data_IF_480857866705
#
_entry.id   IF_480857866705
#
_cell.length_a   1.000
_cell.length_b   1.000
_cell.length_c   1.000
_cell.angle_alpha   90.00
_cell.angle_beta   90.00
_cell.angle_gamma   90.00
#
_symmetry.space_group_name_H-M   'P 1'
#
loop_
_entity.id
_entity.type
_entity.pdbx_description
1 polymer ?
#
# COMPACT_ATOMS: atom_id res chain seq x y z
N UNK A 1 -19.62 19.58 15.28
CA UNK A 1 -19.08 20.74 15.64
C UNK A 1 -18.07 20.71 16.68
N UNK A 2 -16.76 21.02 16.30
CA UNK A 2 -15.56 20.91 17.52
C UNK A 2 -15.38 22.59 17.57
N UNK A 3 -16.26 22.80 18.90
CA UNK A 3 -16.38 24.73 19.44
C UNK A 3 -15.82 24.53 20.74
N UNK A 4 -14.96 24.41 21.58
CA UNK A 4 -14.76 24.67 22.86
C UNK A 4 -13.14 25.12 22.90
N UNK A 5 -13.16 26.24 22.73
CA UNK A 5 -12.74 27.46 23.40
C UNK A 5 -13.60 28.25 24.68
N UNK A 6 -13.36 28.13 25.99
CA UNK A 6 -12.33 28.43 26.98
C UNK A 6 -12.12 27.50 27.99
N UNK A 7 -11.25 27.41 28.46
CA UNK A 7 -9.51 27.63 28.89
C UNK A 7 -8.84 26.72 28.43
N UNK A 8 -8.76 25.66 27.92
CA UNK A 8 -7.81 24.27 27.76
C UNK A 8 -7.95 23.61 26.45
N UNK A 9 -7.80 24.40 25.42
CA UNK A 9 -8.62 23.54 23.99
C UNK A 9 -7.41 22.79 23.03
N UNK A 10 -7.93 22.28 22.35
CA UNK A 10 -6.67 21.61 21.93
C UNK A 10 -6.02 21.95 21.30
N UNK A 11 -4.65 22.47 21.24
CA UNK A 11 -3.67 22.56 20.49
C UNK A 11 -3.67 22.79 18.84
N UNK A 12 -3.65 21.59 18.49
CA UNK A 12 -3.18 21.13 16.93
C UNK A 12 -3.75 19.70 16.67
N UNK A 13 -4.60 19.47 15.69
CA UNK A 13 -4.98 18.13 15.21
C UNK A 13 -4.61 17.74 14.22
N UNK A 14 -3.54 16.47 14.31
CA UNK A 14 -2.42 15.82 13.31
C UNK A 14 -3.81 14.87 12.83
N UNK A 15 -4.42 14.81 11.60
CA UNK A 15 -5.04 13.62 11.07
C UNK A 15 -4.30 12.78 10.04
N UNK A 16 -3.94 11.61 10.35
CA UNK A 16 -3.53 10.40 9.37
C UNK A 16 -4.19 9.67 9.05
N UNK A 17 -3.71 9.07 7.55
CA UNK A 17 -5.10 8.48 6.94
C UNK A 17 -5.07 8.87 5.76
N UNK A 18 -5.86 7.58 4.65
CA UNK A 18 -5.96 7.80 3.25
C UNK A 18 -7.22 8.21 3.17
N UNK A 19 -7.50 9.42 3.20
CA UNK A 19 -8.22 9.94 3.01
C UNK A 19 -8.45 11.16 1.54
N UNK A 20 -8.56 10.54 -0.14
CA UNK A 20 -8.58 11.14 -0.82
C UNK A 20 -9.68 12.14 -0.81
N UNK A 21 -10.63 12.35 -0.19
CA UNK A 21 -11.73 14.10 -0.26
C UNK A 21 -11.04 15.16 0.60
N UNK A 22 -11.61 15.77 -0.12
CA UNK A 22 -11.35 16.94 1.01
C UNK A 22 -12.15 17.04 2.33
N UNK A 23 -11.44 17.47 2.84
CA UNK A 23 -12.06 17.01 4.37
C UNK A 23 -13.07 18.66 4.66
N UNK A 24 -12.86 19.63 3.80
CA UNK A 24 -13.88 20.86 4.12
C UNK A 24 -15.42 20.30 3.96
N UNK A 25 -15.40 19.21 2.79
CA UNK A 25 -16.81 18.92 2.71
C UNK A 25 -17.42 18.37 3.96
N UNK A 26 -16.73 17.68 4.54
CA UNK A 26 -17.24 16.74 5.93
C UNK A 26 -17.44 17.90 6.87
N UNK A 27 -16.99 18.92 7.48
CA UNK A 27 -17.01 19.78 8.12
C UNK A 27 -16.52 20.73 8.05
N UNK A 28 -17.21 22.62 7.88
CA UNK A 28 -16.98 23.29 7.69
C UNK A 28 -15.73 24.16 8.93
N UNK A 29 -15.06 23.07 10.14
CA UNK A 29 -14.30 22.96 10.57
C UNK A 29 -12.58 23.05 10.19
N UNK A 30 -12.47 21.84 9.21
CA UNK A 30 -11.44 21.65 8.25
C UNK A 30 -11.17 22.42 6.85
N UNK A 31 -11.98 23.78 7.08
CA UNK A 31 -11.30 24.75 5.67
C UNK A 31 -10.38 24.97 5.98
N UNK A 32 -9.68 25.42 6.60
CA UNK A 32 -8.21 25.68 7.41
C UNK A 32 -7.24 24.68 7.33
N UNK A 33 -7.51 23.23 7.22
CA UNK A 33 -6.48 22.21 6.94
C UNK A 33 -5.92 22.23 6.08
N UNK A 34 -4.04 21.89 6.81
CA UNK A 34 -3.01 21.65 5.01
C UNK A 34 -2.84 20.61 4.78
N UNK A 35 -2.91 20.21 3.65
CA UNK A 35 -2.61 18.84 3.53
C UNK A 35 -1.14 18.98 3.32
N UNK A 36 -0.73 18.00 4.02
CA UNK A 36 1.29 17.87 4.18
C UNK A 36 1.43 16.41 3.14
N UNK A 37 0.32 15.80 3.19
CA UNK A 37 0.64 13.83 2.55
C UNK A 37 1.81 13.88 1.24
N UNK A 38 1.74 15.21 0.19
CA UNK A 38 2.91 14.85 -0.40
C UNK A 38 4.28 15.69 -0.06
N UNK A 39 4.05 16.41 0.91
CA UNK A 39 5.38 17.14 1.62
C UNK A 39 6.69 16.36 1.60
N UNK A 40 7.56 16.55 1.11
CA UNK A 40 8.76 15.96 1.40
C UNK A 40 9.83 15.66 2.69
N UNK A 41 9.11 16.93 3.69
CA UNK A 41 9.39 17.32 5.09
C UNK A 41 8.48 16.31 5.74
N UNK A 42 7.35 15.65 5.54
CA UNK A 42 6.30 15.06 6.33
C UNK A 42 6.23 13.31 6.36
N UNK A 43 7.29 12.58 5.08
CA UNK A 43 7.43 11.58 4.35
C UNK A 43 7.82 10.51 5.37
N UNK A 44 7.99 10.81 6.85
CA UNK A 44 8.84 9.91 7.43
C UNK A 44 7.67 9.75 8.84
N UNK A 45 6.62 10.93 8.71
CA UNK A 45 5.37 10.27 9.57
C UNK A 45 4.18 9.18 9.49
N UNK A 46 5.06 9.05 8.07
CA UNK A 46 3.61 8.29 7.91
C UNK A 46 4.32 6.75 7.36
N UNK A 47 5.66 6.52 7.87
CA UNK A 47 6.33 5.35 7.40
C UNK A 47 7.08 3.89 9.06
N UNK A 48 7.76 3.34 8.56
CA UNK A 48 8.59 3.08 9.49
C UNK A 48 9.84 3.11 9.02
N UNK A 49 11.37 3.15 9.32
CA UNK A 49 12.14 2.85 8.78
C UNK A 49 12.87 1.43 8.96
N UNK A 50 13.38 1.12 7.90
CA UNK A 50 14.61 0.19 8.27
C UNK A 50 14.97 -0.21 9.26
N UNK A 51 15.41 0.75 9.93
CA UNK A 51 16.03 0.22 11.43
C UNK A 51 15.27 0.29 12.76
N UNK A 52 13.78 0.73 12.34
CA UNK A 52 12.80 0.40 13.15
C UNK A 52 12.21 -0.65 13.35
N UNK A 53 11.92 -1.15 12.19
CA UNK A 53 11.75 -3.13 12.15
C UNK A 53 13.01 -3.97 12.48
N UNK A 54 14.01 -3.58 12.41
CA UNK A 54 15.21 -4.35 12.62
C UNK A 54 15.57 -4.03 14.36
N UNK A 55 14.92 -2.65 14.78
CA UNK A 55 14.84 -2.61 16.36
C UNK A 55 13.54 -3.65 16.73
N UNK A 56 12.58 -3.43 16.25
CA UNK A 56 11.38 -4.27 16.26
C UNK A 56 11.88 -6.44 16.70
N UNK A 57 12.42 -6.21 15.52
CA UNK A 57 12.55 -7.95 15.27
C UNK A 57 13.93 -8.00 16.60
N UNK A 58 14.44 -6.89 16.80
CA UNK A 58 15.70 -7.36 17.84
C UNK A 58 15.08 -7.03 19.32
N UNK A 59 13.55 -6.97 19.34
CA UNK A 59 12.92 -6.73 20.33
C UNK A 59 12.02 -8.28 20.13
N UNK A 60 11.88 -8.96 19.71
CA UNK A 60 10.77 -9.86 19.25
C UNK A 60 11.90 -11.04 19.91
N UNK A 61 13.12 -11.28 19.07
CA UNK A 61 13.86 -12.46 18.87
C UNK A 61 15.14 -12.33 19.83
N UNK A 62 15.36 -10.87 20.29
CA UNK A 62 16.66 -11.07 20.90
C UNK A 62 17.98 -11.41 20.57
N UNK A 63 18.96 -12.49 21.04
CA UNK A 63 19.35 -14.19 21.08
C UNK A 63 19.02 -14.80 20.34
N UNK A 64 17.45 -15.29 20.31
CA UNK A 64 16.79 -16.02 19.88
C UNK A 64 17.27 -16.93 18.67
N UNK A 65 17.36 -15.95 17.63
CA UNK A 65 17.06 -16.04 16.08
C UNK A 65 19.21 -15.27 16.11
N UNK A 66 19.57 -16.24 15.26
CA UNK A 66 21.19 -15.72 14.67
C UNK A 66 20.61 -14.34 13.62
N UNK A 67 22.22 -13.75 13.79
CA UNK A 67 21.58 -12.58 13.27
C UNK A 67 21.13 -12.43 11.64
N UNK A 68 21.99 -13.61 10.92
CA UNK A 68 21.67 -13.94 9.24
C UNK A 68 20.32 -13.67 9.01
N UNK A 69 20.02 -14.99 10.06
CA UNK A 69 18.06 -15.19 10.01
C UNK A 69 16.92 -14.02 10.39
N UNK A 70 17.68 -12.91 11.15
CA UNK A 70 16.55 -11.73 11.01
C UNK A 70 17.09 -10.89 9.91
N UNK A 71 18.45 -10.54 9.17
CA UNK A 71 18.86 -10.20 8.18
C UNK A 71 17.48 -11.01 6.90
N UNK A 72 17.68 -12.21 6.56
CA UNK A 72 16.63 -12.65 6.21
C UNK A 72 14.97 -12.19 6.20
N UNK A 73 14.69 -12.55 7.30
CA UNK A 73 13.51 -11.86 7.67
C UNK A 73 12.81 -10.47 7.45
N UNK A 74 14.19 -9.84 7.62
CA UNK A 74 14.36 -8.58 7.17
C UNK A 74 14.60 -8.55 5.57
N UNK A 75 15.19 -9.15 4.87
CA UNK A 75 15.06 -8.97 3.04
C UNK A 75 13.70 -9.22 3.34
N UNK A 76 13.19 -10.04 3.70
CA UNK A 76 11.56 -10.60 3.00
C UNK A 76 10.53 -9.56 2.98
N UNK A 77 10.45 -9.10 4.55
CA UNK A 77 9.94 -7.87 4.76
C UNK A 77 9.77 -7.03 3.55
N UNK A 78 10.89 -6.54 3.40
CA UNK A 78 11.53 -5.60 2.56
C UNK A 78 10.78 -5.77 0.63
N UNK A 79 11.19 -7.19 0.12
CA UNK A 79 10.76 -7.09 -0.84
C UNK A 79 9.19 -7.81 -1.02
N UNK A 80 8.49 -7.83 0.32
CA UNK A 80 7.32 -8.00 0.01
C UNK A 80 5.82 -6.83 0.44
N UNK A 81 6.83 -6.01 1.19
CA UNK A 81 6.15 -4.76 1.90
C UNK A 81 6.54 -2.92 1.36
N UNK A 82 7.98 -3.12 1.06
CA UNK A 82 8.75 -2.33 0.67
C UNK A 82 7.74 -1.90 -0.63
N UNK A 83 7.67 -0.29 -0.90
CA UNK A 83 7.53 0.21 -2.16
C UNK A 83 6.99 1.06 -2.69
N UNK A 84 6.10 1.46 -1.53
CA UNK A 84 5.40 3.00 -1.40
C UNK A 84 6.30 4.27 -1.59
N UNK A 85 5.94 5.13 -2.32
CA UNK A 85 6.23 6.08 -2.99
C UNK A 85 5.49 7.65 -3.26
N UNK A 86 5.29 8.33 -2.48
CA UNK A 86 4.24 9.70 -2.83
C UNK A 86 4.39 10.88 -3.67
N UNK A 87 6.02 10.23 -3.91
CA UNK A 87 6.55 11.31 -5.21
C UNK A 87 7.65 10.63 -5.58
N UNK A 88 7.67 11.29 -7.43
CA UNK A 88 8.75 10.35 -8.21
C UNK A 88 10.13 10.66 -8.06
N UNK A 89 10.55 11.86 -7.20
CA UNK A 89 12.11 11.90 -6.70
C UNK A 89 12.10 11.67 -4.86
N UNK A 90 11.32 10.51 -4.27
CA UNK A 90 11.57 10.47 -3.16
C UNK A 90 12.58 8.96 -3.14
N UNK A 91 13.74 9.22 -2.20
CA UNK A 91 15.15 8.71 -2.42
C UNK A 91 14.86 6.69 -2.23
N UNK A 92 14.00 6.81 -1.38
CA UNK A 92 13.59 5.30 -1.11
C UNK A 92 11.73 4.63 -0.59
N UNK A 93 11.97 3.65 -1.11
CA UNK A 93 10.25 3.75 -0.23
C UNK A 93 9.91 3.01 0.93
N UNK A 94 8.77 3.32 0.95
CA UNK A 94 8.49 3.42 2.64
C UNK A 94 7.07 2.00 2.85
N UNK A 95 7.51 1.77 3.97
CA UNK A 95 6.38 0.59 4.54
C UNK A 95 5.43 0.90 4.98
N UNK A 96 4.32 0.57 4.25
CA UNK A 96 2.78 0.58 5.03
C UNK A 96 3.06 -0.09 6.93
N UNK A 97 2.56 0.78 7.70
CA UNK A 97 2.64 0.50 9.00
C UNK A 97 1.92 -0.29 9.60
N UNK A 98 0.46 -0.32 9.15
CA UNK A 98 -0.61 -1.53 9.59
C UNK A 98 0.05 -2.76 8.92
N UNK A 99 0.75 -2.61 7.37
CA UNK A 99 1.03 -4.16 7.06
C UNK A 99 2.89 -4.67 8.25
N UNK A 100 3.58 -4.13 8.26
CA UNK A 100 4.74 -4.01 9.02
C UNK A 100 4.00 -5.03 10.26
N UNK A 101 3.46 -3.81 11.48
CA UNK A 101 2.63 -4.26 12.78
C UNK A 101 2.06 -5.69 12.69
N UNK A 102 1.18 -5.90 11.17
CA UNK A 102 0.73 -7.15 11.28
C UNK A 102 1.91 -8.31 10.92
N UNK A 103 2.74 -8.13 10.37
CA UNK A 103 3.66 -9.29 10.19
C UNK A 103 4.84 -9.30 11.43
N UNK A 104 4.53 -8.18 12.17
CA UNK A 104 5.21 -8.13 13.44
C UNK A 104 4.39 -8.84 14.45
N UNK A 105 3.30 -8.64 14.58
CA UNK A 105 2.69 -9.44 15.22
C UNK A 105 2.43 -10.86 14.65
N UNK A 106 2.73 -11.23 13.50
CA UNK A 106 2.21 -12.93 12.88
C UNK A 106 3.72 -13.29 13.29
N UNK A 107 4.98 -12.78 13.50
CA UNK A 107 6.17 -13.39 14.22
C UNK A 107 6.24 -13.27 15.42
N UNK A 108 5.44 -12.49 16.06
CA UNK A 108 5.54 -12.75 17.83
C UNK A 108 4.86 -14.31 18.19
N UNK A 109 3.82 -14.34 16.94
CA UNK A 109 3.00 -15.72 17.83
C UNK A 109 3.84 -17.30 16.89
N UNK A 110 4.15 -17.00 15.89
CA UNK A 110 5.34 -18.11 15.33
C UNK A 110 6.36 -18.09 16.17
N UNK A 111 6.73 -17.03 16.79
CA UNK A 111 8.18 -17.14 17.79
C UNK A 111 8.85 -18.31 17.97
N UNK A 112 7.94 -19.55 18.92
CA UNK A 112 8.72 -20.63 19.26
C UNK A 112 8.37 -21.49 18.24
N UNK A 113 7.74 -21.75 17.09
CA UNK A 113 8.40 -22.56 16.24
C UNK A 113 9.23 -22.22 15.26
N UNK A 114 9.72 -20.90 14.58
CA UNK A 114 11.17 -20.32 14.69
C UNK A 114 12.23 -20.45 15.36
N UNK A 115 11.58 -20.51 16.41
CA UNK A 115 12.96 -20.87 17.67
C UNK A 115 13.50 -22.14 17.86
N UNK A 116 13.13 -23.04 17.31
CA UNK A 116 13.22 -24.65 16.71
C UNK A 116 13.88 -24.43 15.73
N UNK A 117 15.46 -24.99 16.12
CA UNK A 117 16.85 -25.79 15.42
C UNK A 117 17.04 -24.05 14.32
N UNK A 118 16.46 -22.92 13.91
CA UNK A 118 16.78 -21.80 13.17
C UNK A 118 16.45 -22.15 11.93
N UNK A 119 16.16 -23.10 11.00
CA UNK A 119 15.88 -23.45 9.87
C UNK A 119 15.34 -22.65 9.08
N UNK A 120 16.31 -22.12 8.19
CA UNK A 120 15.74 -21.41 7.44
C UNK A 120 14.58 -21.49 6.40
N UNK A 121 14.45 -22.96 6.20
CA UNK A 121 13.06 -23.21 5.14
C UNK A 121 12.14 -23.04 6.16
N UNK A 122 12.15 -23.49 7.23
CA UNK A 122 11.12 -23.02 8.46
C UNK A 122 10.32 -21.56 8.45
N UNK A 123 11.47 -20.82 8.42
CA UNK A 123 11.24 -19.28 8.43
C UNK A 123 10.34 -18.49 7.12
N UNK A 124 10.88 -19.09 5.75
CA UNK A 124 10.76 -18.61 5.23
C UNK A 124 9.25 -19.30 4.94
N UNK A 125 9.11 -20.68 4.78
CA UNK A 125 7.51 -20.80 4.75
C UNK A 125 6.80 -20.18 5.34
N UNK A 126 6.66 -20.05 6.85
CA UNK A 126 6.20 -19.23 7.87
C UNK A 126 5.91 -17.82 7.53
N UNK A 127 6.52 -17.04 7.22
CA UNK A 127 6.79 -15.78 5.83
C UNK A 127 5.90 -15.73 5.12
N UNK A 128 5.87 -16.76 4.53
CA UNK A 128 5.39 -16.44 3.22
C UNK A 128 3.71 -16.81 3.58
N UNK A 129 3.74 -17.71 4.47
CA UNK A 129 1.99 -18.10 4.98
C UNK A 129 1.89 -17.29 5.79
N UNK A 130 2.10 -16.49 6.19
CA UNK A 130 0.87 -15.23 6.50
C UNK A 130 -0.23 -15.23 5.81
N UNK A 131 -1.58 -15.04 6.77
CA UNK A 131 -2.85 -14.99 5.98
C UNK A 131 -2.73 -13.88 5.46
N UNK A 132 -4.00 -13.12 4.78
CA UNK A 132 -4.30 -12.04 4.94
C UNK A 132 -4.99 -11.26 5.69
N UNK A 133 -4.37 -9.92 5.96
CA UNK A 133 -4.68 -8.85 6.86
C UNK A 133 -6.19 -8.52 6.59
N UNK A 134 -6.86 -8.75 7.17
CA UNK A 134 -8.38 -8.14 6.97
C UNK A 134 -8.72 -6.47 6.41
N UNK A 135 -7.68 -5.87 7.65
CA UNK A 135 -7.15 -4.28 7.94
C UNK A 135 -7.17 -3.77 7.16
N UNK A 136 -6.52 -4.53 6.03
CA UNK A 136 -5.41 -3.47 5.20
C UNK A 136 -5.71 -4.01 3.87
N UNK A 137 -6.67 -5.28 3.59
CA UNK A 137 -6.98 -5.23 2.36
C UNK A 137 -7.81 -4.30 1.96
N UNK A 138 -8.44 -3.91 0.59
CA UNK A 138 -8.63 -3.22 0.26
C UNK A 138 -10.10 -2.63 0.18
N UNK A 139 -11.02 -1.91 0.33
CA UNK A 139 -12.21 -2.03 1.13
C UNK A 139 -13.06 -2.34 -0.09
N UNK A 140 -14.20 -3.22 -0.21
CA UNK A 140 -14.77 -4.00 -1.30
C UNK A 140 -15.59 -2.89 -2.12
N UNK A 141 -15.83 -1.81 -1.23
CA UNK A 141 -16.73 -0.42 -1.82
C UNK A 141 -15.60 0.34 -3.05
N UNK A 142 -13.94 0.36 -2.52
CA UNK A 142 -13.54 0.97 -3.33
C UNK A 142 -12.80 -0.06 -4.12
N UNK A 143 -12.60 -1.57 -4.50
CA UNK A 143 -12.53 -2.10 -5.15
C UNK A 143 -13.65 -2.45 -5.98
N UNK A 144 -15.17 -2.23 -5.55
CA UNK A 144 -15.83 -2.75 -6.81
C UNK A 144 -16.32 -1.04 -7.67
N UNK A 145 -15.55 -0.01 -7.00
CA UNK A 145 -15.59 1.05 -7.83
C UNK A 145 -14.66 1.73 -8.82
N UNK A 146 -13.31 0.32 -8.72
CA UNK A 146 -12.59 0.64 -9.48
C UNK A 146 -12.19 -0.65 -10.67
N UNK A 147 -12.80 -1.42 -10.21
CA UNK A 147 -13.57 -2.58 -11.14
C UNK A 147 -14.46 -2.85 -12.18
N UNK A 148 -15.81 -1.79 -11.22
CA UNK A 148 -16.48 -1.97 -12.35
C UNK A 148 -16.74 -0.26 -13.31
N UNK A 149 -15.52 0.19 -13.27
CA UNK A 149 -14.71 1.52 -13.74
C UNK A 149 -14.87 0.99 -15.85
N UNK A 150 -15.58 1.61 -16.57
CA UNK A 150 -15.23 1.80 -17.56
C UNK A 150 -13.62 2.12 -18.26
N UNK A 151 -12.80 2.45 -17.40
CA UNK A 151 -11.15 2.76 -17.90
C UNK A 151 -10.57 1.44 -16.99
N UNK A 152 -11.59 0.80 -15.69
CA UNK A 152 -10.81 0.30 -14.61
C UNK A 152 -10.09 -0.65 -15.15
N UNK A 153 -10.58 -1.90 -15.79
CA UNK A 153 -9.96 -3.04 -16.75
C UNK A 153 -8.91 -2.52 -16.91
N UNK A 154 -8.70 -1.53 -18.44
CA UNK A 154 -7.64 -1.37 -19.16
C UNK A 154 -6.32 -1.13 -18.23
N UNK A 155 -6.71 -0.03 -17.07
CA UNK A 155 -5.95 0.37 -16.17
C UNK A 155 -5.00 -0.91 -15.54
N UNK A 156 -5.92 -1.65 -15.08
CA UNK A 156 -5.59 -2.98 -13.80
C UNK A 156 -4.61 -3.54 -14.80
N UNK A 157 -5.53 -4.50 -16.23
CA UNK A 157 -4.39 -4.92 -17.26
C UNK A 157 -2.79 -4.29 -17.68
N UNK A 158 -2.88 -2.95 -17.61
CA UNK A 158 -1.80 -2.44 -17.59
C UNK A 158 -1.06 -2.29 -16.43
N UNK A 159 -1.12 -2.21 -15.76
CA UNK A 159 -0.36 -2.25 -14.19
C UNK A 159 -0.05 -3.96 -13.83
N UNK A 160 -0.94 -4.81 -14.33
CA UNK A 160 -0.75 -6.42 -14.05
C UNK A 160 0.78 -6.47 -14.93
N UNK A 161 0.66 -6.11 -16.31
CA UNK A 161 1.85 -5.95 -17.38
C UNK A 161 2.87 -5.66 -17.25
N UNK A 162 3.21 -5.12 -16.17
CA UNK A 162 4.33 -3.85 -15.62
C UNK A 162 4.44 -3.02 -16.53
N UNK A 163 3.73 -2.77 -17.47
CA UNK A 163 3.71 -1.27 -18.43
C UNK A 163 3.18 -0.10 -17.41
N UNK A 164 4.65 0.82 -17.30
CA UNK A 164 4.17 2.16 -16.73
C UNK A 164 2.64 2.94 -16.90
N UNK A 165 1.90 3.02 -15.90
CA UNK A 165 0.96 3.97 -15.83
C UNK A 165 1.02 5.24 -16.02
N UNK A 166 0.83 5.69 -17.23
CA UNK A 166 1.80 6.91 -17.75
C UNK A 166 0.50 8.38 -17.25
N UNK A 167 0.40 9.69 -16.41
CA UNK A 167 0.38 10.45 -16.71
C UNK A 167 1.24 11.59 -16.73
N UNK A 168 0.51 12.57 -17.58
CA UNK A 168 1.02 14.11 -17.81
C UNK A 168 1.00 14.97 -16.84
N UNK A 169 0.40 14.94 -16.15
CA UNK A 169 0.02 15.42 -14.69
C UNK A 169 -0.01 15.49 -13.55
N UNK A 170 0.62 13.82 -13.05
CA UNK A 170 0.79 13.35 -11.91
C UNK A 170 -0.82 13.06 -11.70
N UNK A 171 -0.71 13.28 -10.14
CA UNK A 171 -1.93 12.72 -9.57
C UNK A 171 -2.40 14.14 -9.10
N UNK A 172 -3.94 14.26 -9.16
CA UNK A 172 -4.22 15.29 -8.48
C UNK A 172 -4.97 15.49 -7.41
N UNK A 173 -5.03 16.39 -6.39
CA UNK A 173 -5.22 16.28 -4.88
C UNK A 173 -6.71 17.46 -4.63
N UNK A 174 -7.67 16.68 -5.79
CA UNK A 174 -9.24 17.02 -5.50
C UNK A 174 -10.22 15.97 -5.26
N UNK A 175 -10.60 14.73 -4.61
CA UNK A 175 -11.69 14.13 -5.04
C UNK A 175 -12.62 15.36 -3.23
N UNK A 176 -13.56 15.89 -4.57
CA UNK A 176 -14.65 16.49 -4.21
C UNK A 176 -15.58 15.53 -4.17
N UNK A 177 -16.81 14.82 -3.26
CA UNK A 177 -17.69 14.14 -3.73
C UNK A 177 -18.36 13.93 -4.70
N UNK A 178 -18.75 15.29 -5.71
CA UNK A 178 -19.03 15.54 -6.82
C UNK A 178 -18.11 15.37 -7.82
N UNK A 179 -16.92 15.07 -7.10
CA UNK A 179 -15.73 14.53 -8.58
C UNK A 179 -15.95 13.11 -8.61
N UNK A 180 -16.72 12.34 -7.80
CA UNK A 180 -16.79 10.52 -8.42
C UNK A 180 -17.39 10.68 -9.67
N UNK A 181 -18.14 11.11 -10.26
CA UNK A 181 -18.77 11.36 -11.40
C UNK A 181 -17.41 11.41 -12.64
N UNK A 182 -16.67 11.64 -12.63
CA UNK A 182 -15.44 11.98 -13.77
C UNK A 182 -14.90 10.61 -13.68
N UNK A 183 -14.55 10.02 -12.39
CA UNK A 183 -13.80 8.78 -12.55
C UNK A 183 -14.40 7.78 -13.66
N UNK A 184 -15.39 7.59 -14.22
CA UNK A 184 -15.44 6.68 -15.25
C UNK A 184 -14.94 7.30 -16.31
N UNK A 185 -14.31 8.17 -17.15
CA UNK A 185 -14.38 9.37 -18.06
C UNK A 185 -12.82 9.57 -17.94
N UNK A 186 -12.66 9.73 -16.82
CA UNK A 186 -10.94 10.40 -16.71
C UNK A 186 -10.67 10.01 -16.31
N UNK A 187 -8.97 9.54 -16.93
CA UNK A 187 -8.01 8.96 -16.73
C UNK A 187 -7.26 9.06 -15.11
N UNK A 188 -6.64 10.30 -14.96
CA UNK A 188 -6.00 11.15 -14.08
C UNK A 188 -6.99 10.84 -13.07
N UNK A 189 -8.26 11.05 -13.30
CA UNK A 189 -9.37 11.10 -11.54
C UNK A 189 -8.88 10.11 -11.34
N UNK A 190 -9.25 8.39 -12.05
CA UNK A 190 -9.14 7.31 -11.88
C UNK A 190 -7.89 6.76 -11.23
N UNK A 191 -6.35 7.14 -11.71
CA UNK A 191 -5.20 6.95 -11.27
C UNK A 191 -5.10 7.81 -9.98
N UNK A 192 -5.74 8.82 -9.89
CA UNK A 192 -5.24 9.69 -8.44
C UNK A 192 -6.50 8.88 -7.65
N UNK A 193 -7.41 8.39 -7.65
CA UNK A 193 -8.41 7.54 -6.91
C UNK A 193 -7.89 6.61 -6.35
N UNK A 194 -6.74 5.36 -7.17
CA UNK A 194 -6.20 4.24 -7.02
C UNK A 194 -5.15 4.73 -6.52
N UNK A 195 -4.55 5.47 -6.59
CA UNK A 195 -3.12 6.23 -5.87
C UNK A 195 -3.56 6.74 -4.27
N UNK A 196 -4.57 7.34 -4.16
CA UNK A 196 -4.33 7.75 -2.40
C UNK A 196 -5.48 6.99 -2.08
N UNK A 197 -5.93 5.55 -2.54
CA UNK A 197 -6.32 4.30 -1.74
C UNK A 197 -5.42 3.13 -1.97
N UNK A 198 -3.86 3.50 -1.90
CA UNK A 198 -2.96 2.73 -1.95
C UNK A 198 -2.75 1.67 -2.64
N UNK A 199 -3.58 1.19 -3.99
CA UNK A 199 -3.50 0.39 -5.07
C UNK A 199 -2.49 0.54 -5.85
N UNK A 200 -2.55 1.62 -6.34
CA UNK A 200 -0.85 2.37 -6.68
C UNK A 200 0.21 3.03 -6.40
N UNK A 201 1.16 3.33 -7.06
CA UNK A 201 2.30 4.44 -6.46
C UNK A 201 2.92 5.15 -7.32
N UNK A 202 3.65 5.96 -6.80
CA UNK A 202 4.58 6.48 -8.12
C UNK A 202 5.74 5.26 -7.90
N UNK A 203 5.96 5.40 -9.38
CA UNK A 203 7.34 4.45 -9.49
C UNK A 203 8.45 5.22 -9.40
N UNK A 204 10.02 5.03 -8.67
CA UNK A 204 10.64 6.14 -8.54
C UNK A 204 11.50 6.14 -9.61
N UNK A 205 11.45 7.60 -10.05
CA UNK A 205 12.59 7.90 -11.58
C UNK A 205 13.50 7.54 -11.10
N UNK A 206 13.83 6.66 -12.34
CA UNK A 206 15.44 6.25 -13.05
C UNK A 206 15.92 8.10 -13.88
N UNK A 207 15.41 8.70 -13.69
CA UNK A 207 15.89 10.18 -14.62
C UNK A 207 15.28 10.80 -13.89
N UNK A 208 15.72 12.31 -13.49
CA UNK A 208 15.09 13.58 -12.88
C UNK A 208 14.88 14.05 -13.55
N UNK A 209 15.52 14.32 -14.86
CA UNK A 209 14.79 14.93 -16.30
C UNK A 209 13.71 14.56 -17.24
N UNK A 210 12.90 13.45 -16.67
CA UNK A 210 12.00 13.30 -17.00
C UNK A 210 10.37 13.86 -16.52
N UNK A 211 9.61 14.67 -17.47
CA UNK A 211 8.84 15.03 -16.68
C UNK A 211 7.39 14.09 -16.65
N UNK A 212 7.59 12.99 -16.88
CA UNK A 212 6.56 11.90 -17.08
C UNK A 212 6.42 11.47 -15.41
N UNK A 213 4.51 10.97 -15.17
CA UNK A 213 4.38 10.73 -13.97
C UNK A 213 4.05 9.24 -14.40
N UNK A 214 5.04 8.20 -13.75
CA UNK A 214 4.48 6.71 -13.70
C UNK A 214 4.18 6.04 -12.35
N UNK A 215 2.94 5.56 -12.82
CA UNK A 215 2.73 4.40 -11.74
C UNK A 215 2.72 3.07 -11.61
N UNK A 216 2.83 2.20 -10.80
CA UNK A 216 2.91 0.72 -10.52
C UNK A 216 1.96 0.73 -9.13
N UNK A 217 1.77 -1.08 -9.07
CA UNK A 217 1.48 -1.41 -7.73
C UNK A 217 2.35 -1.29 -7.05
N UNK A 218 2.40 -1.36 -5.76
CA UNK A 218 3.56 -1.05 -4.34
C UNK A 218 4.29 -1.65 -4.50
N UNK A 219 4.09 -3.46 -4.10
CA UNK A 219 4.63 -3.96 -3.97
C UNK A 219 4.05 -5.62 -3.91
N UNK A 220 4.30 -6.87 -3.70
CA UNK A 220 4.19 -7.45 -3.97
C UNK A 220 2.81 -8.80 -3.19
N UNK A 221 2.67 -8.03 -2.01
CA UNK A 221 1.70 -8.24 -1.41
C UNK A 221 0.34 -7.32 -1.72
N UNK A 222 0.55 -6.04 -1.80
CA UNK A 222 -0.69 -5.08 -2.52
C UNK A 222 -1.22 -5.50 -3.68
N UNK A 223 0.15 -5.94 -4.35
CA UNK A 223 -0.44 -6.95 -5.71
C UNK A 223 -1.56 -7.68 -5.11
N UNK A 224 -0.83 -8.97 -4.61
CA UNK A 224 -1.45 -9.69 -4.03
C UNK A 224 -3.09 -9.88 -3.61
N UNK A 225 -3.05 -9.24 -2.85
CA UNK A 225 -4.40 -8.70 -2.25
C UNK A 225 -5.35 -8.02 -3.42
N UNK A 226 -4.95 -7.08 -3.96
CA UNK A 226 -5.42 -6.08 -4.78
C UNK A 226 -6.21 -7.25 -5.51
N UNK A 227 -4.99 -7.44 -6.27
CA UNK A 227 -5.65 -8.77 -7.64
C UNK A 227 -6.73 -9.88 -7.17
N UNK A 228 -5.92 -10.34 -5.61
CA UNK A 228 -7.36 -11.70 -5.61
C UNK A 228 -8.83 -11.23 -4.80
N UNK A 229 -8.81 -10.30 -4.45
CA UNK A 229 -10.47 -8.85 -3.96
C UNK A 229 -10.50 -8.87 -5.17
N UNK A 230 -10.24 -8.64 -6.64
CA UNK A 230 -10.70 -7.81 -7.79
C UNK A 230 -11.16 -8.69 -8.62
N UNK A 231 -10.55 -10.33 -8.23
CA UNK A 231 -10.45 -11.36 -9.29
C UNK A 231 -12.22 -12.14 -8.65
N UNK A 232 -12.67 -11.44 -7.27
CA UNK A 232 -13.69 -12.19 -6.83
C UNK A 232 -14.98 -11.23 -7.21
N UNK A 233 -15.10 -9.70 -8.27
CA UNK A 233 -16.03 -9.13 -8.40
C UNK A 233 -16.34 -9.26 -9.43
N UNK A 234 -14.27 -8.69 -10.45
CA UNK A 234 -14.57 -8.89 -12.17
C UNK A 234 -14.88 -10.71 -12.83
N UNK A 235 -15.77 -10.67 -13.60
CA UNK A 235 -15.92 -11.82 -14.59
C UNK A 235 -14.72 -11.87 -15.07
N UNK A 236 -13.24 -11.91 -15.45
CA UNK A 236 -12.11 -12.10 -15.65
C UNK A 236 -12.37 -13.40 -16.99
N UNK A 237 -11.75 -13.43 -18.17
CA UNK A 237 -11.19 -13.68 -19.31
C UNK A 237 -10.10 -14.92 -18.51
N UNK A 238 -10.36 -15.97 -19.15
CA UNK A 238 -8.27 -16.63 -19.28
C UNK A 238 -7.51 -15.82 -19.05
N UNK A 239 -7.54 -15.42 -20.56
CA UNK A 239 -6.50 -14.76 -21.53
C UNK A 239 -6.44 -13.34 -20.61
N UNK A 240 -6.85 -12.86 -19.81
CA UNK A 240 -6.57 -11.53 -18.47
C UNK A 240 -5.69 -12.41 -17.47
N UNK A 241 -5.70 -13.29 -17.56
CA UNK A 241 -4.86 -13.92 -16.16
C UNK A 241 -3.54 -14.35 -16.54
N UNK A 242 -2.97 -14.44 -17.79
CA UNK A 242 -1.94 -14.28 -18.26
C UNK A 242 -0.57 -13.86 -17.65
N UNK A 243 -0.49 -12.73 -17.28
CA UNK A 243 0.08 -11.74 -16.66
C UNK A 243 0.64 -11.88 -15.31
N UNK A 244 -0.73 -12.54 -14.64
CA UNK A 244 -1.32 -12.82 -13.22
C UNK A 244 -0.37 -14.31 -12.53
N UNK A 245 -0.71 -15.60 -13.72
CA UNK A 245 -0.77 -16.80 -13.21
C UNK A 245 0.11 -17.18 -12.73
N UNK A 246 1.62 -16.76 -12.46
CA UNK A 246 2.65 -16.66 -11.57
C UNK A 246 2.76 -16.64 -10.18
N UNK A 247 1.82 -15.56 -10.07
CA UNK A 247 1.42 -15.06 -8.79
C UNK A 247 0.29 -15.75 -7.85
N UNK A 248 -0.50 -16.52 -9.07
CA UNK A 248 -2.01 -17.37 -8.45
C UNK A 248 -1.32 -18.81 -8.03
N UNK A 249 -0.51 -19.42 -9.07
CA UNK A 249 0.92 -20.91 -8.67
C UNK A 249 1.51 -20.71 -7.67
N UNK A 250 2.06 -19.61 -6.83
CA UNK A 250 2.98 -19.86 -5.74
C UNK A 250 1.86 -19.66 -4.75
N UNK A 251 0.38 -19.29 -4.52
CA UNK A 251 -0.63 -19.73 -3.52
C UNK A 251 -1.16 -21.05 -3.45
N UNK A 252 -1.55 -21.27 -4.61
CA UNK A 252 -2.00 -22.97 -4.71
C UNK A 252 -1.84 -23.64 -5.28
N UNK A 253 -0.59 -23.73 -4.05
CA UNK A 253 -0.40 -25.07 -3.84
C UNK A 253 -1.65 -26.21 -3.88
N UNK A 254 -2.20 -26.57 -4.78
CA UNK A 254 -3.10 -27.93 -4.57
C UNK A 254 -4.86 -27.15 -5.44
N UNK A 255 -4.95 -27.73 -6.53
CA UNK A 255 -6.35 -27.57 -6.96
C UNK A 255 -6.76 -26.34 -7.49
N UNK A 256 -6.41 -25.87 -9.39
CA UNK A 256 -7.83 -25.65 -10.00
C UNK A 256 -8.97 -26.99 -10.09
#
# INVERSE_FOLDING_TARGET
MLKTACDESIARIFLTGVTPFVMAEFTSGFNISENLTLKKGFWDLYRFKKSEIEFLLNKIFGNSLSDNIKKEIMFLLKKENDGYFFHRNQPEGIYNPARILYSIRQLMFQKKEMDVGQDPSVIFTTLNNFPFDLQTLPAQTILDLIVNNPLGKSILTEALNRRPLNSKHGIEQRFQLTNIRELPINRISLLSFMFYNGAITYQPNSSPASLQHNFEIPNCVAKKEFITEAFKIYGWKEEDLIPVHPLLSANFGGRI
#
